data_IF_930633156046
#
_entry.id   IF_930633156046
#
_cell.length_a   1.000
_cell.length_b   1.000
_cell.length_c   1.000
_cell.angle_alpha   90.00
_cell.angle_beta   90.00
_cell.angle_gamma   90.00
#
_symmetry.space_group_name_H-M   'P 1'
#
loop_
_entity.id
_entity.type
_entity.pdbx_description
1 polymer ?
#
# COMPACT_ATOMS: atom_id res chain seq x y z
N UNK A 1 13.54 -7.49 5.77
CA UNK A 1 13.85 -8.82 5.64
C UNK A 1 13.75 -9.63 7.04
N UNK A 2 13.84 -8.65 8.43
CA UNK A 2 14.44 -8.89 9.20
C UNK A 2 12.78 -9.23 10.13
N UNK A 3 11.65 -8.29 10.16
CA UNK A 3 10.90 -9.03 10.20
C UNK A 3 9.95 -10.32 9.74
N UNK A 4 10.35 -10.17 8.02
CA UNK A 4 10.03 -11.77 7.58
C UNK A 4 10.36 -13.00 8.13
N UNK A 5 12.12 -12.77 8.76
CA UNK A 5 12.78 -13.88 9.42
C UNK A 5 12.09 -14.18 10.58
N UNK A 6 11.77 -12.96 11.60
CA UNK A 6 11.08 -12.93 12.64
C UNK A 6 9.61 -13.80 13.16
N UNK A 7 8.70 -13.10 11.77
CA UNK A 7 7.55 -14.42 11.06
C UNK A 7 7.58 -16.06 11.30
N UNK A 8 8.51 -15.57 10.41
CA UNK A 8 9.12 -17.07 9.78
C UNK A 8 9.68 -18.26 11.22
N UNK A 9 10.16 -17.41 11.90
CA UNK A 9 11.12 -18.06 13.14
C UNK A 9 9.52 -18.59 13.89
N UNK A 10 8.88 -17.22 14.54
CA UNK A 10 7.21 -17.06 14.92
C UNK A 10 6.65 -18.54 15.10
N UNK A 11 6.57 -18.44 13.73
CA UNK A 11 5.49 -19.58 12.81
C UNK A 11 5.99 -21.06 13.27
N UNK A 12 7.37 -21.54 13.06
CA UNK A 12 7.82 -22.22 13.25
C UNK A 12 7.72 -22.69 14.68
N UNK A 13 7.80 -21.51 15.64
CA UNK A 13 8.17 -21.98 17.26
C UNK A 13 6.47 -22.28 17.48
N UNK A 14 5.51 -22.18 16.95
CA UNK A 14 4.06 -22.06 17.53
C UNK A 14 3.94 -23.50 16.87
N UNK A 15 4.07 -23.71 15.33
CA UNK A 15 3.78 -25.25 14.58
C UNK A 15 3.02 -24.63 13.80
N UNK A 16 2.56 -23.30 13.10
CA UNK A 16 1.73 -22.73 12.37
C UNK A 16 2.75 -21.53 11.25
N UNK A 17 3.70 -22.65 10.57
CA UNK A 17 4.45 -21.63 9.05
C UNK A 17 3.10 -21.49 8.77
N UNK A 18 3.55 -20.08 7.90
CA UNK A 18 2.60 -19.79 7.02
C UNK A 18 3.68 -19.05 5.50
N UNK A 19 4.73 -19.55 5.58
CA UNK A 19 5.56 -19.60 4.57
C UNK A 19 5.80 -20.75 3.55
N UNK A 20 5.34 -20.62 2.34
CA UNK A 20 5.82 -21.39 0.86
C UNK A 20 7.05 -21.24 0.56
N UNK A 21 8.33 -21.65 0.36
CA UNK A 21 9.61 -21.04 -0.60
C UNK A 21 9.39 -20.97 -1.63
N UNK A 22 8.32 -21.28 -2.64
CA UNK A 22 8.52 -20.82 -4.04
C UNK A 22 7.58 -19.57 -3.79
N UNK A 23 6.14 -18.99 -3.38
CA UNK A 23 5.49 -18.14 -3.32
C UNK A 23 6.16 -16.90 -2.61
N UNK A 24 7.30 -17.12 -1.37
CA UNK A 24 8.03 -16.16 -0.97
C UNK A 24 9.44 -15.79 -1.48
N UNK A 25 9.59 -16.25 -2.54
CA UNK A 25 10.89 -16.39 -3.44
C UNK A 25 9.90 -15.11 -4.75
N UNK A 26 8.75 -15.85 -4.97
CA UNK A 26 7.94 -14.98 -5.88
C UNK A 26 7.54 -13.48 -5.94
N UNK A 27 7.07 -13.47 -4.85
CA UNK A 27 6.74 -12.32 -3.62
C UNK A 27 7.83 -11.54 -3.69
N UNK A 28 9.29 -12.09 -2.92
CA UNK A 28 10.83 -10.75 -3.02
C UNK A 28 10.59 -10.44 -4.74
N UNK A 29 10.77 -11.83 -5.26
CA UNK A 29 11.05 -11.01 -6.82
C UNK A 29 10.52 -10.14 -7.59
N UNK A 30 9.07 -10.04 -7.43
CA UNK A 30 8.20 -8.82 -7.89
C UNK A 30 8.01 -8.14 -6.91
N UNK A 31 9.02 -7.49 -5.61
CA UNK A 31 9.04 -6.76 -4.45
C UNK A 31 10.29 -6.02 -5.33
N UNK A 32 11.63 -6.74 -5.56
CA UNK A 32 12.74 -5.99 -6.28
C UNK A 32 12.31 -5.44 -7.37
N UNK A 33 11.61 -5.95 -8.42
CA UNK A 33 11.29 -5.32 -9.70
C UNK A 33 10.58 -3.95 -9.55
N UNK A 34 9.77 -3.87 -8.39
CA UNK A 34 8.85 -2.92 -7.88
C UNK A 34 9.94 -2.25 -7.79
N UNK A 35 10.90 -2.14 -7.13
CA UNK A 35 12.01 -1.59 -6.06
C UNK A 35 12.34 -0.65 -7.60
N UNK A 36 12.85 -1.42 -8.30
CA UNK A 36 13.48 -0.77 -9.53
C UNK A 36 12.99 -0.05 -10.36
N UNK A 37 11.43 -0.47 -10.48
CA UNK A 37 10.83 0.73 -11.30
C UNK A 37 10.52 1.98 -10.87
N UNK A 38 10.23 1.54 -9.28
CA UNK A 38 9.62 2.97 -8.27
C UNK A 38 11.08 3.79 -8.86
N UNK A 39 11.75 3.43 -8.95
CA UNK A 39 13.12 4.56 -9.33
C UNK A 39 12.82 5.30 -10.13
N UNK A 40 11.68 5.10 -11.00
CA UNK A 40 11.63 5.62 -12.90
C UNK A 40 10.21 6.41 -12.06
N UNK A 41 9.65 5.51 -11.49
CA UNK A 41 8.50 6.39 -10.90
C UNK A 41 8.62 7.91 -10.10
N UNK A 42 9.44 7.43 -8.88
CA UNK A 42 10.07 8.53 -8.55
C UNK A 42 10.58 10.07 -9.30
N UNK A 43 11.34 9.98 -10.18
CA UNK A 43 11.81 11.00 -11.17
C UNK A 43 10.48 11.52 -11.72
N UNK A 44 9.73 10.28 -12.80
CA UNK A 44 8.51 10.99 -13.34
C UNK A 44 7.40 11.82 -12.51
N UNK A 45 6.48 10.88 -11.55
CA UNK A 45 5.93 11.28 -10.87
C UNK A 45 6.37 12.50 -10.05
N UNK A 46 7.22 12.37 -9.51
CA UNK A 46 8.04 13.13 -8.64
C UNK A 46 7.97 14.74 -9.43
N UNK A 47 8.85 14.54 -10.86
CA UNK A 47 8.79 15.74 -11.33
C UNK A 47 7.47 16.91 -12.17
N UNK A 48 6.31 15.59 -12.01
CA UNK A 48 5.24 15.67 -12.55
C UNK A 48 4.66 16.60 -11.15
N UNK A 49 4.72 16.10 -10.08
CA UNK A 49 4.36 16.57 -8.74
C UNK A 49 4.73 18.34 -8.14
N UNK A 50 5.75 18.37 -8.83
CA UNK A 50 6.56 19.70 -8.72
C UNK A 50 6.29 20.39 -9.41
N UNK A 51 5.60 20.48 -10.73
CA UNK A 51 5.00 21.09 -11.51
C UNK A 51 3.81 21.67 -11.14
N UNK A 52 3.34 20.63 -10.75
CA UNK A 52 1.65 21.19 -10.03
C UNK A 52 1.93 21.84 -9.01
N UNK A 53 2.72 21.60 -8.06
CA UNK A 53 2.61 22.07 -6.93
C UNK A 53 3.20 23.72 -7.08
N UNK A 54 4.13 23.61 -7.83
CA UNK A 54 5.29 24.98 -8.31
C UNK A 54 3.98 25.89 -9.41
N UNK A 55 3.68 25.64 -10.07
CA UNK A 55 2.23 26.16 -11.11
C UNK A 55 0.72 26.53 -11.06
N UNK A 56 0.30 25.01 -10.51
CA UNK A 56 -0.87 25.19 -10.82
C UNK A 56 -1.82 24.90 -9.55
N UNK A 57 -1.01 25.11 -8.16
CA UNK A 57 -1.43 25.33 -7.16
C UNK A 57 -2.22 26.06 -6.52
N UNK A 58 -3.37 25.61 -6.02
CA UNK A 58 -4.33 26.86 -6.12
C UNK A 58 -4.34 27.13 -4.53
N UNK A 59 -3.61 26.87 -3.49
CA UNK A 59 -3.33 27.34 -2.32
C UNK A 59 -1.77 26.94 -1.98
N UNK A 60 -1.14 26.83 -0.57
CA UNK A 60 -0.25 26.60 -0.53
C UNK A 60 0.41 26.57 1.23
N UNK A 61 -0.17 25.25 1.52
CA UNK A 61 -0.12 24.83 3.00
C UNK A 61 1.06 25.04 3.41
N UNK A 62 1.43 25.41 4.80
CA UNK A 62 2.11 25.52 5.87
C UNK A 62 2.40 24.55 6.13
N UNK A 63 3.71 23.73 5.97
CA UNK A 63 4.21 22.40 6.46
C UNK A 63 4.72 22.56 8.01
N UNK A 64 4.70 23.78 8.97
CA UNK A 64 5.12 23.67 9.80
C UNK A 64 3.60 24.06 10.74
N UNK A 65 2.60 23.92 10.27
CA UNK A 65 0.81 23.78 10.89
C UNK A 65 1.00 21.90 10.91
N UNK A 66 0.92 21.70 12.14
CA UNK A 66 0.13 20.22 12.47
C UNK A 66 -1.11 19.85 11.58
N UNK A 67 -1.85 20.74 11.09
CA UNK A 67 -3.32 20.34 10.72
C UNK A 67 -3.20 19.96 9.02
N UNK A 68 -1.89 20.74 8.43
CA UNK A 68 -1.62 20.39 7.02
C UNK A 68 -1.09 19.15 7.03
N UNK A 69 -0.43 18.37 8.02
CA UNK A 69 0.19 16.74 8.26
C UNK A 69 -1.63 15.97 8.40
N UNK A 70 -2.12 16.12 9.45
CA UNK A 70 -3.65 15.70 9.34
C UNK A 70 -4.25 15.57 7.91
N UNK A 71 -4.38 16.68 8.10
CA UNK A 71 -5.09 16.87 6.08
C UNK A 71 -4.75 16.12 4.79
N UNK A 72 -3.37 16.02 5.08
CA UNK A 72 -2.12 15.01 4.03
C UNK A 72 -2.80 13.81 4.60
N UNK A 73 -2.61 13.40 5.86
CA UNK A 73 -2.37 11.73 5.91
C UNK A 73 -3.75 11.66 5.81
N UNK A 74 -5.06 12.55 6.21
CA UNK A 74 -6.86 11.92 5.89
C UNK A 74 -6.55 11.95 4.43
N UNK A 75 -6.40 13.10 3.64
CA UNK A 75 -6.71 13.35 2.36
C UNK A 75 -5.86 11.95 1.53
N UNK A 76 -4.66 11.78 1.80
CA UNK A 76 -3.96 10.93 1.15
C UNK A 76 -4.78 9.12 1.57
N UNK A 77 -4.94 8.78 2.60
CA UNK A 77 -5.44 7.78 2.86
C UNK A 77 -7.13 7.68 1.78
N UNK A 78 -8.01 8.75 1.45
CA UNK A 78 -9.14 8.78 1.17
C UNK A 78 -8.81 8.37 -0.48
N UNK A 79 -7.51 9.06 -0.92
CA UNK A 79 -7.19 8.60 -2.61
C UNK A 79 -6.85 7.31 -2.68
N UNK A 80 -5.91 6.91 -1.44
CA UNK A 80 -5.49 5.56 -1.85
C UNK A 80 -6.65 4.59 -1.87
N UNK A 81 -7.79 4.62 -0.95
CA UNK A 81 -9.09 4.02 -0.95
C UNK A 81 -9.27 4.13 -2.53
N UNK A 82 -9.68 4.93 -2.81
CA UNK A 82 -9.83 5.15 -4.06
C UNK A 82 -9.02 4.02 -5.30
N UNK A 83 -8.06 4.22 -4.80
CA UNK A 83 -6.77 4.00 -6.40
C UNK A 83 -7.16 2.62 -5.90
N UNK A 84 -6.96 2.04 -4.65
CA UNK A 84 -7.08 0.89 -4.33
C UNK A 84 -8.64 0.24 -4.47
N UNK A 85 -9.64 0.82 -4.36
CA UNK A 85 -10.66 0.03 -5.01
C UNK A 85 -10.62 -0.37 -6.75
N UNK A 86 -10.37 0.90 -7.09
CA UNK A 86 -10.52 0.95 -8.72
C UNK A 86 -9.71 -0.35 -9.12
N UNK A 87 -8.74 -0.81 -8.52
CA UNK A 87 -8.18 -1.42 -8.74
C UNK A 87 -8.32 -2.90 -8.54
N UNK A 88 -9.15 -3.29 -7.80
CA UNK A 88 -10.31 -4.50 -7.96
C UNK A 88 -11.23 -4.22 -9.14
N UNK A 89 -11.94 -2.76 -9.18
CA UNK A 89 -12.90 -2.77 -9.66
C UNK A 89 -12.79 -2.88 -11.23
N UNK A 90 -12.01 -2.39 -11.83
CA UNK A 90 -11.78 -2.05 -12.98
C UNK A 90 -10.31 -3.28 -13.80
N UNK A 91 -10.99 -3.57 -15.14
CA UNK A 91 -9.58 -4.67 -15.54
C UNK A 91 -8.16 -3.90 -15.81
N UNK A 92 -8.23 -2.90 -16.69
CA UNK A 92 -6.92 -1.89 -16.54
C UNK A 92 -5.76 -1.86 -14.97
N UNK A 93 -6.50 -2.01 -14.03
CA UNK A 93 -5.89 -1.29 -12.82
C UNK A 93 -5.89 -2.45 -12.26
N UNK A 94 -6.96 -3.67 -12.28
CA UNK A 94 -6.91 -5.22 -11.73
C UNK A 94 -5.88 -5.70 -12.04
N UNK A 95 -5.14 -5.66 -13.91
CA UNK A 95 -4.26 -5.99 -14.51
C UNK A 95 -2.67 -6.06 -13.62
N UNK A 96 -2.66 -5.16 -13.03
CA UNK A 96 -1.50 -4.42 -12.42
C UNK A 96 -1.75 -5.07 -10.85
N UNK A 97 -2.73 -5.18 -10.09
CA UNK A 97 -2.95 -5.51 -8.76
C UNK A 97 -3.06 -7.05 -8.47
N UNK A 98 -3.71 -7.38 -9.84
CA UNK A 98 -3.84 -8.91 -9.31
C UNK A 98 -2.93 -9.66 -8.77
N UNK A 99 -1.32 -9.43 -9.08
CA UNK A 99 -0.40 -9.98 -8.61
C UNK A 99 0.33 -10.43 -7.40
N UNK A 100 -0.52 -8.74 -6.78
CA UNK A 100 -0.51 -8.84 -5.24
C UNK A 100 -1.59 -10.51 -4.62
N UNK A 101 -3.07 -10.22 -5.02
CA UNK A 101 -3.68 -11.12 -4.25
C UNK A 101 -3.44 -12.50 -5.12
N UNK A 102 -2.37 -12.81 -6.24
CA UNK A 102 -1.79 -14.57 -5.95
C UNK A 102 -1.16 -14.95 -5.24
N UNK A 103 -0.50 -14.61 -4.03
CA UNK A 103 -0.09 -14.72 -3.12
C UNK A 103 -0.73 -16.63 -2.56
N UNK A 104 -0.35 -17.56 -2.43
CA UNK A 104 -1.07 -18.81 -2.13
C UNK A 104 -0.85 -18.53 -0.25
N UNK A 105 0.10 -17.93 0.20
CA UNK A 105 0.06 -17.85 1.36
C UNK A 105 0.61 -16.32 1.99
N UNK A 106 -0.43 -16.04 2.99
CA UNK A 106 -0.61 -15.21 3.41
C UNK A 106 0.11 -14.63 4.80
N UNK A 107 1.62 -13.77 4.50
CA UNK A 107 2.21 -13.61 5.35
C UNK A 107 3.12 -12.16 5.19
N UNK A 108 4.15 -11.72 5.82
CA UNK A 108 4.95 -10.25 5.23
C UNK A 108 5.57 -10.39 4.08
N UNK A 109 5.95 -11.33 3.56
CA UNK A 109 6.32 -11.18 2.08
C UNK A 109 5.29 -10.77 1.07
N UNK A 110 3.93 -11.74 1.63
CA UNK A 110 2.76 -10.92 0.32
C UNK A 110 2.99 -9.53 0.12
N UNK A 111 2.95 -8.89 1.53
CA UNK A 111 2.76 -7.39 1.29
C UNK A 111 4.06 -7.11 0.30
N UNK A 112 5.19 -7.42 -0.05
CA UNK A 112 6.16 -7.46 -0.56
C UNK A 112 5.87 -7.40 -2.17
N UNK A 113 5.00 -8.88 -2.50
CA UNK A 113 4.50 -8.72 -3.71
C UNK A 113 4.06 -8.04 -4.89
N UNK A 114 4.34 -7.17 -5.62
CA UNK A 114 3.99 -6.08 -6.02
C UNK A 114 4.37 -5.31 -7.09
N UNK A 115 3.60 -5.33 -8.20
CA UNK A 115 3.74 -4.70 -9.76
C UNK A 115 4.56 -3.64 -9.98
N UNK A 116 5.71 -4.16 -10.78
CA UNK A 116 6.40 -2.79 -11.67
C UNK A 116 5.30 -1.89 -12.71
N UNK A 117 4.67 -2.30 -12.88
CA UNK A 117 3.40 -1.37 -13.75
C UNK A 117 2.28 -0.51 -13.30
N UNK A 118 1.89 -0.59 -11.73
CA UNK A 118 1.45 0.23 -10.74
C UNK A 118 1.95 1.73 -11.04
N UNK A 119 3.09 2.15 -10.98
CA UNK A 119 3.47 3.46 -11.53
C UNK A 119 2.82 3.75 -12.86
N UNK A 120 3.02 3.48 -13.64
CA UNK A 120 1.59 3.74 -14.61
C UNK A 120 0.96 4.69 -14.71
N UNK A 121 0.14 4.18 -13.48
CA UNK A 121 -1.47 4.88 -13.45
C UNK A 121 -1.57 5.25 -11.98
N UNK A 122 -0.70 4.89 -10.89
CA UNK A 122 -1.11 5.42 -9.49
C UNK A 122 -1.03 6.53 -9.22
N UNK A 123 0.03 7.44 -10.09
CA UNK A 123 0.08 8.84 -9.44
C UNK A 123 -1.13 9.97 -9.81
N UNK A 124 -1.69 9.31 -10.81
CA UNK A 124 -2.81 10.49 -10.99
C UNK A 124 -3.45 10.44 -10.09
N UNK A 125 -3.55 9.67 -9.43
CA UNK A 125 -4.83 9.41 -8.16
C UNK A 125 -4.04 10.77 -7.18
N UNK A 126 -2.90 10.70 -6.64
CA UNK A 126 -2.64 12.16 -6.17
C UNK A 126 -2.38 13.12 -6.38
N UNK A 127 -2.47 13.75 -7.87
CA UNK A 127 -2.47 14.83 -8.35
C UNK A 127 -3.25 15.99 -7.75
N UNK A 128 -4.75 15.65 -7.33
CA UNK A 128 -5.64 16.45 -6.59
C UNK A 128 -4.86 17.37 -4.53
N UNK A 129 -4.08 16.05 -4.59
CA UNK A 129 -3.31 16.77 -3.01
C UNK A 129 -2.15 18.20 -3.68
N UNK A 130 -1.72 17.53 -4.66
CA UNK A 130 -0.57 18.66 -5.03
C UNK A 130 -1.32 20.28 -5.45
N UNK A 131 -2.69 19.79 -6.26
CA UNK A 131 -3.64 21.37 -6.98
C UNK A 131 -4.05 22.23 -5.45
N UNK A 132 -3.93 20.92 -4.58
CA UNK A 132 -4.92 21.73 -3.08
C UNK A 132 -3.30 22.63 -2.57
N UNK A 133 -2.63 21.85 -3.05
CA UNK A 133 -1.46 22.73 -2.71
C UNK A 133 -0.33 22.05 -1.12
N UNK A 134 -0.64 20.68 -1.05
CA UNK A 134 -0.10 19.75 0.28
C UNK A 134 1.30 20.25 -0.63
N UNK A 135 2.32 20.02 0.56
CA UNK A 135 3.95 20.26 0.14
C UNK A 135 4.08 18.62 -0.33
N UNK A 136 5.45 18.96 -1.72
CA UNK A 136 5.86 17.16 -2.03
C UNK A 136 6.79 16.46 -0.53
N UNK A 137 6.99 16.76 0.25
CA UNK A 137 7.95 16.21 1.33
C UNK A 137 6.88 15.63 2.35
N UNK A 138 5.46 16.46 2.91
CA UNK A 138 4.50 15.67 3.62
C UNK A 138 3.98 14.82 3.00
N UNK A 139 3.83 14.95 1.41
CA UNK A 139 3.01 13.88 0.85
C UNK A 139 3.83 12.74 0.88
N UNK A 140 5.38 12.59 0.77
CA UNK A 140 6.17 11.65 0.82
C UNK A 140 6.24 11.22 2.27
N UNK A 141 6.38 11.87 2.99
CA UNK A 141 6.78 11.51 4.78
C UNK A 141 5.15 10.81 4.86
N UNK A 142 3.79 11.19 4.78
CA UNK A 142 2.74 10.43 4.56
C UNK A 142 2.97 8.81 4.10
N UNK A 143 3.15 9.02 2.85
CA UNK A 143 2.63 8.42 2.01
C UNK A 143 3.99 6.46 2.33
N UNK A 144 5.29 7.21 2.93
CA UNK A 144 6.12 6.52 3.75
C UNK A 144 5.51 5.84 4.77
N UNK A 145 4.35 6.61 5.69
CA UNK A 145 3.89 5.89 7.13
C UNK A 145 2.90 4.85 6.59
N UNK A 146 1.91 5.31 5.58
CA UNK A 146 0.76 3.94 5.07
C UNK A 146 1.50 3.52 4.47
N UNK A 147 2.58 2.96 3.94
CA UNK A 147 3.64 2.04 3.22
C UNK A 147 3.75 1.46 4.02
N UNK A 148 4.59 1.37 5.52
CA UNK A 148 4.75 0.99 6.31
C UNK A 148 3.63 0.32 7.43
N UNK A 149 2.68 0.92 7.20
CA UNK A 149 0.94 0.30 7.92
C UNK A 149 0.57 -0.92 7.00
N UNK A 150 0.64 -0.44 6.06
CA UNK A 150 0.10 -2.03 4.86
C UNK A 150 0.88 -2.82 4.55
N UNK A 151 2.32 -2.80 5.39
CA UNK A 151 3.22 -3.87 5.64
C UNK A 151 2.88 -4.90 6.38
N UNK A 152 2.34 -4.12 7.58
CA UNK A 152 2.20 -5.07 9.24
C UNK A 152 0.71 -5.83 8.78
N UNK A 153 -0.29 -5.51 8.07
CA UNK A 153 -1.45 -5.70 8.13
C UNK A 153 -1.67 -7.13 7.09
N UNK A 154 -0.36 -7.44 6.35
CA UNK A 154 0.24 -8.79 5.65
C UNK A 154 0.58 -10.19 6.68
N UNK A 155 0.33 -10.01 8.20
CA UNK A 155 0.57 -11.38 8.75
C UNK A 155 -0.92 -11.92 9.56
N UNK A 156 -0.59 -13.64 9.31
CA UNK A 156 -1.54 -14.56 9.58
C UNK A 156 -1.53 -14.40 11.18
N UNK A 157 -0.68 -14.02 11.73
CA UNK A 157 -0.40 -14.68 13.08
C UNK A 157 -1.00 -13.46 14.42
N UNK A 158 -1.20 -12.34 13.62
CA UNK A 158 -2.17 -11.31 14.02
C UNK A 158 -3.82 -11.56 14.44
N UNK A 159 -4.62 -11.65 15.37
CA UNK A 159 -6.26 -12.18 15.63
C UNK A 159 -7.00 -10.90 15.22
N UNK A 160 -8.05 -10.69 15.35
CA UNK A 160 -8.99 -9.52 15.52
C UNK A 160 -8.88 -8.44 16.66
N UNK A 161 -8.21 -7.72 16.35
CA UNK A 161 -7.95 -6.43 17.55
C UNK A 161 -9.14 -5.36 18.17
N UNK A 162 -10.09 -6.05 17.72
CA UNK A 162 -11.53 -5.61 18.59
C UNK A 162 -11.80 -3.94 18.29
N UNK A 163 -12.06 -3.37 19.22
CA UNK A 163 -12.57 -2.05 18.36
C UNK A 163 -12.06 -1.14 17.99
N UNK A 164 -10.50 -1.36 17.61
CA UNK A 164 -9.02 -0.85 16.97
C UNK A 164 -10.14 -0.97 15.78
N UNK A 165 -10.56 -2.11 14.70
CA UNK A 165 -10.75 -2.57 13.80
C UNK A 165 -12.21 -1.48 12.66
N UNK A 166 -12.47 -0.60 13.94
CA UNK A 166 -13.71 -0.10 13.59
C UNK A 166 -13.28 1.25 12.56
N UNK A 167 -11.90 1.44 13.15
CA UNK A 167 -11.50 2.50 12.50
C UNK A 167 -9.86 2.57 11.14
N UNK A 168 -9.51 1.09 11.74
CA UNK A 168 -7.99 1.14 10.98
C UNK A 168 -7.84 -0.73 10.50
N UNK A 169 -7.38 -0.41 9.40
CA UNK A 169 -7.40 -1.93 8.73
C UNK A 169 -6.39 -2.77 9.41
N UNK A 170 -7.02 -3.52 9.84
CA UNK A 170 -6.16 -5.00 10.68
C UNK A 170 -5.72 -5.56 9.90
N UNK A 171 -4.38 -7.05 10.19
CA UNK A 171 -4.46 -7.70 9.37
C UNK A 171 -5.92 -9.19 9.17
N UNK A 172 -6.46 -8.89 9.98
CA UNK A 172 -7.70 -9.79 10.20
C UNK A 172 -8.70 -9.35 9.28
N UNK A 173 -9.28 -7.68 8.99
CA UNK A 173 -9.97 -7.36 7.75
C UNK A 173 -8.63 -7.60 6.62
N UNK A 174 -7.95 -7.19 6.01
CA UNK A 174 -7.35 -7.14 4.80
C UNK A 174 -6.74 -8.79 4.81
N UNK A 175 -7.24 -10.08 5.83
CA UNK A 175 -7.27 -11.10 5.57
C UNK A 175 -8.74 -11.90 4.64
N UNK A 176 -9.29 -10.33 5.04
CA UNK A 176 -11.02 -10.83 4.32
C UNK A 176 -10.73 -10.24 3.02
N UNK A 177 -9.73 -8.69 2.93
CA UNK A 177 -9.52 -8.52 1.70
C UNK A 177 -8.88 -9.52 0.45
N UNK A 178 -7.79 -10.41 1.16
CA UNK A 178 -7.01 -11.45 0.02
C UNK A 178 -8.17 -12.44 0.10
N UNK A 179 -8.91 -12.77 0.38
CA UNK A 179 -9.47 -13.73 0.84
C UNK A 179 -10.57 -14.43 -0.89
N UNK A 180 -10.06 -15.69 -1.36
CA UNK A 180 -10.63 -15.82 -2.72
C UNK A 180 -11.84 -16.80 -2.66
N UNK A 181 -12.82 -16.31 -1.41
CA UNK A 181 -14.21 -16.93 -1.33
C UNK A 181 -14.89 -16.54 -1.80
N UNK A 182 -16.14 -17.01 -2.44
CA UNK A 182 -17.35 -15.63 -2.80
C UNK A 182 -17.87 -14.68 -2.15
N UNK A 183 -17.90 -15.15 -0.92
CA UNK A 183 -18.19 -14.38 0.27
C UNK A 183 -17.63 -13.23 0.40
N UNK A 184 -16.24 -13.47 0.21
CA UNK A 184 -15.45 -12.32 0.67
C UNK A 184 -14.81 -11.47 -0.51
N UNK A 185 -14.57 -12.25 -1.82
CA UNK A 185 -14.30 -11.16 -3.19
C UNK A 185 -15.18 -10.05 -3.31
N UNK A 186 -14.07 -9.05 -3.14
CA UNK A 186 -14.38 -7.82 -3.42
C UNK A 186 -14.86 -7.12 -2.42
N UNK A 187 -14.58 -7.24 -1.00
CA UNK A 187 -14.79 -6.77 0.03
C UNK A 187 -13.57 -6.41 0.92
N UNK A 188 -13.99 -5.65 1.34
CA UNK A 188 -12.65 -4.60 2.54
C UNK A 188 -11.68 -4.60 1.93
N UNK A 189 -11.63 -2.87 0.80
CA UNK A 189 -10.98 -2.34 0.22
C UNK A 189 -9.81 -1.28 1.42
#
# INVERSE_FOLDING_TARGET
LVALLLELAYGKLINKNTYKLNDTISSLFMGSLRGTSGILKIGFSGYVYYQIETHFALWRMDSNLWITWIFAFVAYDFFYYWFHRFSHERQIFWASHVAHHQSEEYNLSTALRQTGTGFFISWIFYIPLFLIGVPSYVMVSVGTLNLIYQFWVHSRHIPKLGWYELFFVTPSNHRVHHAQNDLYIDKNY
#
